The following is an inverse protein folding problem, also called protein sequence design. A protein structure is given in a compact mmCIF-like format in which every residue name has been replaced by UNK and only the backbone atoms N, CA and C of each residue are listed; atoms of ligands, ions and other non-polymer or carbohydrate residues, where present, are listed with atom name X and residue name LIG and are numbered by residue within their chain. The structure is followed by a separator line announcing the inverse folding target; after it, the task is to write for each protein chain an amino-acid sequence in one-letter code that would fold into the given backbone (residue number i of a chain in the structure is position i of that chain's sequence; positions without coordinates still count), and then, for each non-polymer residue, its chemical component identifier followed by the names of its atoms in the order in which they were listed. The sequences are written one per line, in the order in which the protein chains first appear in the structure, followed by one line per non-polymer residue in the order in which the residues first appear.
data_IF_059315138107
#
_entry.id   IF_059315138107
#
_cell.length_a   1.000
_cell.length_b   1.000
_cell.length_c   1.000
_cell.angle_alpha   90.00
_cell.angle_beta   90.00
_cell.angle_gamma   90.00
#
_symmetry.space_group_name_H-M   'P 1'
#
loop_
_entity.id
_entity.type
_entity.pdbx_description
1 polymer ?
#
# COMPACT_ATOMS: atom_id res chain seq x y z
N UNK A 1 -11.34 5.92 10.68
CA UNK A 1 -11.01 6.69 11.75
C UNK A 1 -11.92 7.56 12.49
N UNK A 2 -11.69 7.84 14.00
CA UNK A 2 -12.84 8.84 14.50
C UNK A 2 -12.50 10.15 13.87
N UNK A 3 -13.66 10.98 14.12
CA UNK A 3 -14.15 12.14 13.32
C UNK A 3 -12.73 13.31 13.86
N UNK A 4 -12.51 13.25 15.52
CA UNK A 4 -11.59 13.91 15.83
C UNK A 4 -9.78 13.91 15.05
N UNK A 5 -9.58 12.55 14.71
CA UNK A 5 -8.32 12.63 14.26
C UNK A 5 -8.26 12.90 12.56
N UNK A 6 -9.26 13.13 11.87
CA UNK A 6 -9.66 13.51 10.53
C UNK A 6 -9.64 15.20 10.69
N UNK A 7 -9.89 15.63 11.61
CA UNK A 7 -9.78 17.33 11.66
C UNK A 7 -8.62 18.05 12.32
N UNK A 8 -7.56 17.05 12.67
CA UNK A 8 -5.94 17.13 12.59
C UNK A 8 -4.76 17.33 11.23
N UNK A 9 -5.57 16.35 10.56
CA UNK A 9 -5.02 16.47 9.13
C UNK A 9 -4.71 17.52 8.16
N UNK A 10 -3.56 17.83 7.55
CA UNK A 10 -3.62 18.85 6.59
C UNK A 10 -4.31 19.20 5.76
N UNK A 11 -5.24 19.82 5.08
CA UNK A 11 -6.35 19.87 4.02
C UNK A 11 -6.33 19.33 2.97
N UNK A 12 -4.80 19.06 2.12
CA UNK A 12 -4.81 18.56 1.31
C UNK A 12 -4.92 17.14 1.26
N UNK A 13 -4.52 16.53 2.15
CA UNK A 13 -4.80 14.97 2.84
C UNK A 13 -6.43 14.59 2.85
N UNK A 14 -7.15 15.71 3.68
CA UNK A 14 -9.05 15.25 3.64
C UNK A 14 -9.43 15.75 2.22
N UNK A 15 -8.69 16.29 1.06
CA UNK A 15 -9.26 16.40 0.07
C UNK A 15 -9.30 15.37 -0.87
N UNK A 16 -8.19 14.99 -1.02
CA UNK A 16 -7.57 13.75 -1.79
C UNK A 16 -8.54 12.60 -1.19
N UNK A 17 -8.28 12.20 0.23
CA UNK A 17 -9.40 11.41 1.33
C UNK A 17 -10.84 10.97 0.18
N UNK A 18 -11.44 12.28 -0.26
CA UNK A 18 -13.24 12.64 -0.56
C UNK A 18 -12.90 11.81 -2.31
N UNK A 19 -11.81 12.37 -2.96
CA UNK A 19 -11.73 12.19 -3.90
C UNK A 19 -12.06 10.40 -5.03
N UNK A 20 -11.69 9.35 -3.73
CA UNK A 20 -12.18 8.01 -4.22
C UNK A 20 -11.12 7.79 -4.80
N UNK A 21 -10.40 6.36 -5.45
CA UNK A 21 -9.90 5.92 -6.09
C UNK A 21 -10.12 6.06 -7.51
N UNK A 22 -9.39 6.04 -8.65
CA UNK A 22 -9.70 7.29 -9.73
C UNK A 22 -9.43 5.59 -10.55
N UNK A 23 -9.18 4.48 -9.86
CA UNK A 23 -8.90 2.93 -10.26
C UNK A 23 -10.14 1.96 -10.09
N UNK A 24 -10.33 0.90 -10.90
CA UNK A 24 -10.89 0.11 -9.87
C UNK A 24 -10.58 -1.26 -9.17
N UNK A 25 -10.40 -1.05 -7.97
CA UNK A 25 -10.07 -2.15 -7.41
C UNK A 25 -10.29 -3.60 -6.80
N UNK A 26 -10.01 -4.61 -7.07
CA UNK A 26 -10.74 -5.88 -6.86
C UNK A 26 -9.85 -5.82 -5.13
N UNK A 27 -11.44 -6.05 -4.43
CA UNK A 27 -11.69 -6.45 -2.78
C UNK A 27 -11.31 -7.86 -2.78
N UNK A 28 -10.74 -7.96 -1.37
CA UNK A 28 -10.13 -9.39 -0.85
C UNK A 28 -11.09 -10.03 -1.18
N UNK A 29 -12.48 -9.76 -1.14
CA UNK A 29 -13.61 -10.85 -1.12
C UNK A 29 -14.54 -11.06 -2.72
N UNK A 30 -13.64 -10.30 -3.40
CA UNK A 30 -14.01 -10.56 -5.30
C UNK A 30 -13.08 -10.57 -6.02
N UNK A 31 -12.24 -10.75 -5.27
CA UNK A 31 -10.54 -11.39 -5.73
C UNK A 31 -10.80 -12.80 -6.48
N UNK A 32 -10.64 -13.38 -7.65
CA UNK A 32 -10.66 -14.95 -8.42
C UNK A 32 -9.32 -14.67 -9.16
N UNK A 33 -9.56 -16.15 -9.60
CA UNK A 33 -7.89 -16.47 -10.95
C UNK A 33 -6.76 -16.27 -10.10
N UNK A 34 -6.11 -16.11 -10.98
CA UNK A 34 -4.42 -15.33 -10.69
C UNK A 34 -4.69 -14.07 -9.37
N UNK A 35 -5.17 -13.33 -9.92
CA UNK A 35 -5.36 -11.97 -8.75
C UNK A 35 -5.41 -12.66 -6.98
N UNK A 36 -6.49 -13.34 -6.97
CA UNK A 36 -6.66 -14.36 -5.47
C UNK A 36 -5.33 -15.70 -5.10
N UNK A 37 -4.34 -15.80 -6.28
CA UNK A 37 -3.54 -16.47 -5.53
C UNK A 37 -2.48 -15.66 -4.92
N UNK A 38 -1.49 -14.48 -5.98
CA UNK A 38 -1.30 -13.19 -5.74
C UNK A 38 -1.61 -12.88 -4.03
N UNK A 39 -2.79 -12.61 -3.81
CA UNK A 39 -3.32 -12.26 -2.73
C UNK A 39 -2.93 -12.90 -1.47
N UNK A 40 -3.37 -14.41 -1.60
CA UNK A 40 -3.08 -15.14 -0.57
C UNK A 40 -1.49 -15.56 -0.43
N UNK A 41 -0.46 -15.64 -1.60
CA UNK A 41 1.15 -15.23 -1.59
C UNK A 41 1.51 -14.74 -0.66
N UNK A 42 0.79 -13.06 -0.55
CA UNK A 42 1.23 -12.10 -0.23
C UNK A 42 0.78 -11.98 1.55
N UNK A 43 -0.26 -12.69 1.41
CA UNK A 43 -1.09 -13.00 3.02
C UNK A 43 0.05 -14.39 3.56
N UNK A 44 0.13 -15.05 3.13
CA UNK A 44 1.29 -15.90 3.68
C UNK A 44 2.65 -15.52 4.05
N UNK A 45 3.05 -14.73 3.32
CA UNK A 45 4.49 -13.97 3.21
C UNK A 45 4.38 -12.85 4.52
N UNK A 46 3.32 -12.43 4.56
CA UNK A 46 3.39 -10.86 5.04
C UNK A 46 2.71 -11.36 6.63
N UNK A 47 1.69 -12.18 7.23
CA UNK A 47 1.31 -12.98 8.06
C UNK A 47 -0.16 -12.08 8.35
N UNK A 48 -0.19 -11.18 7.34
CA UNK A 48 -1.63 -10.08 7.17
C UNK A 48 -2.88 -10.56 6.89
N UNK A 49 -4.08 -10.29 7.31
CA UNK A 49 -5.37 -10.95 6.95
C UNK A 49 -5.56 -10.31 5.42
N UNK A 50 -5.43 -9.44 5.46
CA UNK A 50 -6.26 -7.88 4.50
C UNK A 50 -5.15 -7.46 3.10
N UNK A 51 -5.60 -7.64 2.33
CA UNK A 51 -4.64 -6.87 1.34
C UNK A 51 -4.27 -5.38 1.86
N UNK A 52 -3.53 -4.54 1.55
CA UNK A 52 -3.48 -3.18 1.15
C UNK A 52 -3.56 -2.38 0.34
N UNK A 53 -4.00 -1.44 0.61
CA UNK A 53 -5.01 -0.57 -0.78
C UNK A 53 -4.25 -0.17 -1.82
N UNK A 54 -2.73 0.11 -1.37
CA UNK A 54 -1.74 -0.14 -2.77
C UNK A 54 -1.36 -1.04 -3.06
N UNK A 55 -1.50 -2.27 -2.83
CA UNK A 55 -1.17 -3.34 -3.39
C UNK A 55 -2.36 -3.94 -4.56
N UNK A 56 -3.86 -3.54 -4.06
CA UNK A 56 -5.05 -3.54 -4.91
C UNK A 56 -4.83 -3.04 -6.13
N UNK A 57 -4.38 -1.69 -6.16
CA UNK A 57 -4.06 -0.64 -7.47
C UNK A 57 -3.49 -1.27 -8.39
N UNK A 58 -2.70 -2.64 -8.33
CA UNK A 58 -2.09 -3.53 -8.96
C UNK A 58 -2.70 -4.92 -9.15
N UNK A 59 -4.01 -4.87 -8.57
CA UNK A 59 -4.88 -6.23 -8.77
C UNK A 59 -5.37 -7.04 -10.22
N UNK A 60 -5.89 -5.43 -11.05
CA UNK A 60 -5.82 -5.84 -12.37
C UNK A 60 -4.69 -6.99 -13.12
N UNK A 61 -3.48 -6.73 -13.01
CA UNK A 61 -2.22 -7.37 -13.39
C UNK A 61 -1.27 -7.82 -13.04
N UNK A 62 -1.96 -9.10 -12.34
CA UNK A 62 -1.89 -10.21 -10.86
C UNK A 62 0.35 -10.30 -11.53
N UNK A 63 -0.18 -10.47 -12.30
CA UNK A 63 1.56 -9.96 -13.04
C UNK A 63 2.41 -9.31 -12.81
N UNK A 64 2.20 -8.23 -13.21
CA UNK A 64 2.85 -7.10 -12.54
C UNK A 64 2.80 -6.28 -10.91
N UNK A 65 1.59 -6.94 -10.11
CA UNK A 65 1.61 -7.16 -8.75
C UNK A 65 2.87 -7.55 -8.26
N UNK A 66 3.34 -9.00 -8.99
CA UNK A 66 4.39 -9.84 -8.14
C UNK A 66 5.54 -9.53 -8.00
N UNK A 67 6.08 -8.48 -9.46
CA UNK A 67 7.17 -7.82 -9.37
C UNK A 67 7.42 -6.22 -8.43
N UNK A 68 5.71 -6.03 -8.42
CA UNK A 68 5.68 -4.95 -7.23
C UNK A 68 6.09 -5.21 -5.79
N UNK A 69 5.62 -5.88 -5.40
CA UNK A 69 6.03 -6.86 -4.30
C UNK A 69 7.40 -7.44 -4.13
N UNK A 70 8.17 -7.98 -5.11
CA UNK A 70 9.43 -8.00 -5.56
C UNK A 70 9.99 -7.03 -5.60
N UNK A 71 9.98 -6.07 -5.49
CA UNK A 71 10.62 -4.56 -5.38
C UNK A 71 10.61 -4.21 -4.32
N UNK A 72 9.55 -4.27 -3.40
CA UNK A 72 9.33 -3.43 -2.26
C UNK A 72 9.74 -4.60 -1.64
N UNK A 73 10.02 -5.75 -1.56
CA UNK A 73 11.13 -6.59 -0.35
C UNK A 73 12.49 -6.27 -0.64
N UNK A 74 12.58 -6.23 -1.63
CA UNK A 74 14.27 -5.87 -2.10
C UNK A 74 14.89 -4.94 -1.62
N UNK A 75 13.67 -3.36 -1.63
CA UNK A 75 14.15 -1.97 -1.41
C UNK A 75 14.11 -2.08 0.15
N UNK A 76 12.44 -2.16 0.95
CA UNK A 76 11.88 -1.76 1.40
C UNK A 76 12.11 -2.48 2.96
N UNK A 77 11.80 -3.94 2.60
CA UNK A 77 11.68 -5.17 3.70
C UNK A 77 13.20 -6.17 3.47
N UNK A 78 14.11 -6.02 3.09
CA UNK A 78 15.53 -6.44 3.40
C UNK A 78 16.30 -5.68 4.50
N UNK A 79 17.35 -6.60 4.92
CA UNK A 79 18.49 -6.33 5.18
C UNK A 79 19.16 -5.88 4.48
N UNK A 80 20.78 -4.42 5.18
CA UNK A 80 21.12 -4.16 4.30
C UNK A 80 21.90 -2.86 5.07
N UNK A 81 22.90 -1.91 4.39
CA UNK A 81 23.07 -0.72 4.97
C UNK A 81 22.36 0.57 6.24
N UNK A 82 21.12 -0.11 5.51
CA UNK A 82 20.20 1.04 6.13
C UNK A 82 18.86 -0.14 6.46
N UNK A 83 19.23 0.22 8.00
CA UNK A 83 17.76 -0.95 8.89
C UNK A 83 16.75 0.08 8.18
N UNK A 84 15.80 -1.26 8.48
CA UNK A 84 13.73 -0.53 8.21
C UNK A 84 13.49 0.57 8.62
N UNK A 85 13.78 0.79 9.94
CA UNK A 85 13.75 2.15 10.44
C UNK A 85 14.17 3.05 9.49
N UNK A 86 15.37 3.00 9.08
CA UNK A 86 16.03 3.97 8.41
C UNK A 86 14.99 4.59 7.14
N UNK A 87 14.34 3.46 6.50
CA UNK A 87 13.75 2.84 5.23
C UNK A 87 12.40 3.76 5.67
N UNK A 88 11.80 3.67 6.46
CA UNK A 88 10.56 4.12 7.08
C UNK A 88 10.73 5.71 7.34
N UNK A 89 11.61 5.72 7.67
CA UNK A 89 12.07 7.62 7.83
C UNK A 89 12.36 8.38 7.17
N UNK A 90 12.96 7.93 6.19
CA UNK A 90 12.82 8.42 4.44
C UNK A 90 11.62 8.51 3.98
N UNK A 91 11.09 7.14 3.72
CA UNK A 91 9.77 7.24 3.35
C UNK A 91 8.25 7.79 3.85
N UNK A 92 8.15 8.46 5.23
CA UNK A 92 7.60 9.23 5.78
C UNK A 92 7.74 10.73 5.45
N UNK A 93 9.23 10.77 5.50
CA UNK A 93 9.79 12.17 5.36
C UNK A 93 9.62 12.82 3.56
N UNK A 94 9.18 11.89 2.36
CA UNK A 94 8.97 11.98 1.28
C UNK A 94 8.04 12.03 0.74
N UNK A 95 6.80 11.58 1.63
CA UNK A 95 5.60 11.13 1.62
C UNK A 95 5.05 12.77 1.86
N UNK A 96 5.79 13.01 3.39
CA UNK A 96 5.55 14.40 3.61
C UNK A 96 5.72 15.78 3.03
N UNK A 97 7.09 15.67 1.95
CA UNK A 97 7.15 16.46 1.13
C UNK A 97 6.51 16.38 -0.31
N UNK A 98 5.99 15.54 -0.31
CA UNK A 98 5.50 14.99 -1.87
C UNK A 98 3.50 15.62 -1.46
N UNK A 99 3.14 15.34 0.09
CA UNK A 99 1.69 15.79 0.32
C UNK A 99 0.82 14.37 -0.46
N UNK A 100 1.10 13.06 -0.14
CA UNK A 100 1.25 12.23 -0.66
C UNK A 100 0.14 11.61 0.98
N UNK A 101 -1.11 11.76 0.89
CA UNK A 101 -2.09 11.27 1.88
C UNK A 101 -2.29 9.86 2.34
N UNK A 102 -1.90 9.09 1.26
CA UNK A 102 -1.83 7.51 1.52
C UNK A 102 -1.16 6.47 2.62
#
# INVERSE_FOLDING_TARGET
MSADKRALMPDYIQAVSELGSKISLIQDADATGETAKVYDEWRAKSGRSKMPGILKCFGQRPDFLRQVMQFSDTVHFSEGHLSRRYKEMIASYVSFLNRCPY
#
